data_IF_735121555861
#
_entry.id   IF_735121555861
#
_cell.length_a   1.000
_cell.length_b   1.000
_cell.length_c   1.000
_cell.angle_alpha   90.00
_cell.angle_beta   90.00
_cell.angle_gamma   90.00
#
_symmetry.space_group_name_H-M   'P 1'
#
loop_
_entity.id
_entity.type
_entity.pdbx_description
1 polymer ?
#
# COMPACT_ATOMS: atom_id res chain seq x y z
N UNK A 1 2.10 -9.07 3.76
CA UNK A 1 1.10 -9.48 3.81
C UNK A 1 1.19 -11.56 4.62
N UNK A 2 0.13 -12.03 4.55
CA UNK A 2 0.58 -13.19 5.62
C UNK A 2 2.20 -14.29 4.65
N UNK A 3 2.79 -14.73 5.33
CA UNK A 3 3.38 -15.44 6.69
C UNK A 3 4.22 -14.16 7.48
N UNK A 4 3.60 -13.00 6.91
CA UNK A 4 4.64 -11.78 7.61
C UNK A 4 4.18 -11.63 8.62
N UNK A 5 4.65 -11.10 10.01
CA UNK A 5 4.09 -10.93 10.91
C UNK A 5 4.61 -8.97 11.50
N UNK A 6 5.90 -8.83 10.91
CA UNK A 6 6.23 -7.78 11.76
C UNK A 6 5.77 -6.60 11.38
N UNK A 7 4.63 -6.40 10.40
CA UNK A 7 4.00 -5.30 9.92
C UNK A 7 2.93 -5.12 10.44
N UNK A 8 2.61 -5.45 11.68
CA UNK A 8 1.60 -5.08 12.80
C UNK A 8 0.00 -4.45 12.38
N UNK A 9 0.33 -3.27 13.04
CA UNK A 9 -1.36 -2.88 12.71
C UNK A 9 -1.87 -2.56 10.74
N UNK A 10 -0.87 -2.27 10.36
CA UNK A 10 -1.46 -2.37 8.32
C UNK A 10 -1.20 -4.01 7.91
N UNK A 11 -0.75 -4.56 8.24
CA UNK A 11 -0.67 -6.10 8.00
C UNK A 11 -2.24 -6.68 8.74
N UNK A 12 -2.98 -6.21 9.84
CA UNK A 12 -4.07 -7.00 9.95
C UNK A 12 -5.37 -6.31 9.45
N UNK A 13 -5.01 -4.83 8.89
CA UNK A 13 -6.06 -4.35 8.54
C UNK A 13 -6.63 -5.30 6.55
N UNK A 14 -4.96 -4.93 6.30
CA UNK A 14 -5.42 -5.44 4.94
C UNK A 14 -5.87 -7.19 5.02
N UNK A 15 -5.44 -7.50 6.11
CA UNK A 15 -5.93 -9.18 6.22
C UNK A 15 -7.71 -9.00 6.49
N UNK A 16 -7.97 -8.37 7.28
CA UNK A 16 -9.68 -8.19 7.55
C UNK A 16 -10.52 -7.85 6.51
N UNK A 17 -9.47 -6.58 5.80
CA UNK A 17 -10.24 -6.37 4.41
C UNK A 17 -10.56 -7.57 3.18
N UNK A 18 -9.56 -8.20 3.24
CA UNK A 18 -9.79 -9.59 2.39
C UNK A 18 -10.80 -10.77 2.95
N UNK A 19 -10.17 -11.14 4.21
CA UNK A 19 -11.55 -11.57 5.19
C UNK A 19 -13.20 -11.03 4.86
N UNK A 20 -13.37 -9.69 5.00
CA UNK A 20 -14.65 -9.17 4.58
C UNK A 20 -14.89 -8.82 3.22
N UNK A 21 -14.02 -8.71 2.32
CA UNK A 21 -14.91 -8.25 1.25
C UNK A 21 -14.19 -9.42 -0.03
N UNK A 22 -13.39 -10.48 -0.07
CA UNK A 22 -12.89 -10.75 -0.57
C UNK A 22 -13.84 -12.31 -1.58
N UNK A 23 -15.00 -11.77 -1.04
CA UNK A 23 -16.48 -12.72 -1.78
C UNK A 23 -16.93 -11.78 -2.59
N UNK A 24 -16.73 -10.50 -2.64
CA UNK A 24 -17.19 -9.29 -3.85
C UNK A 24 -16.23 -8.64 -4.47
N UNK A 25 -14.82 -8.76 -3.79
CA UNK A 25 -13.56 -8.39 -4.91
C UNK A 25 -12.48 -9.78 -5.03
N UNK A 26 -12.01 -9.38 -6.21
CA UNK A 26 -10.91 -10.01 -6.49
C UNK A 26 -9.30 -9.17 -6.15
N UNK A 27 -8.76 -10.18 -4.61
CA UNK A 27 -7.91 -9.08 -4.15
C UNK A 27 -6.62 -9.40 -4.69
N UNK A 28 -5.67 -8.95 -5.21
CA UNK A 28 -4.26 -9.02 -6.18
C UNK A 28 -2.93 -8.36 -4.86
N UNK A 29 -2.47 -9.02 -4.44
CA UNK A 29 -1.71 -8.47 -3.30
C UNK A 29 -0.15 -8.60 -3.76
N UNK A 30 0.59 -7.95 -4.21
CA UNK A 30 2.60 -7.51 -3.81
C UNK A 30 2.98 -7.58 -3.13
N UNK A 31 3.65 -7.98 -2.33
CA UNK A 31 4.18 -7.99 -0.92
C UNK A 31 6.17 -9.06 -1.23
N UNK A 32 6.79 -8.31 -0.48
CA UNK A 32 8.35 -8.93 -0.11
C UNK A 32 7.99 -10.76 0.11
N UNK A 33 8.84 -11.04 -0.70
CA UNK A 33 8.79 -12.64 -0.09
C UNK A 33 9.66 -12.85 1.07
N UNK A 34 9.98 -12.11 2.24
CA UNK A 34 10.52 -12.17 2.95
C UNK A 34 9.93 -11.24 4.26
N UNK A 35 10.71 -11.55 5.52
CA UNK A 35 9.94 -10.48 6.58
C UNK A 35 11.13 -9.22 6.83
N UNK A 36 11.00 -8.23 6.80
CA UNK A 36 11.50 -7.16 7.00
C UNK A 36 12.36 -7.21 7.96
N UNK A 37 14.03 -7.00 7.45
CA UNK A 37 15.01 -6.89 8.14
C UNK A 37 15.61 -8.29 8.30
N UNK A 38 14.95 -9.47 7.67
CA UNK A 38 15.86 -10.72 7.57
C UNK A 38 15.85 -11.19 6.20
N UNK A 39 17.31 -12.00 5.87
CA UNK A 39 17.46 -11.88 4.24
C UNK A 39 16.79 -13.68 3.68
N UNK A 40 16.53 -14.41 4.43
CA UNK A 40 15.62 -15.83 4.21
C UNK A 40 14.62 -15.11 3.57
N UNK A 41 13.87 -15.63 2.71
CA UNK A 41 13.09 -16.25 1.78
C UNK A 41 11.38 -16.76 2.83
N UNK A 42 10.62 -16.49 2.56
CA UNK A 42 9.39 -17.78 2.84
C UNK A 42 9.62 -18.78 2.67
N UNK A 43 9.83 -20.17 3.21
CA UNK A 43 10.30 -21.49 2.53
C UNK A 43 8.87 -21.97 2.24
N UNK A 44 7.22 -21.18 2.26
CA UNK A 44 6.34 -21.97 2.42
C UNK A 44 5.88 -20.81 0.93
N UNK A 45 5.97 -20.24 0.08
CA UNK A 45 5.93 -19.98 -0.72
C UNK A 45 6.28 -20.05 -2.21
N UNK A 46 5.79 -19.78 -3.28
CA UNK A 46 6.56 -19.55 -4.42
C UNK A 46 6.65 -18.19 -4.65
N UNK A 47 8.13 -18.21 -4.89
CA UNK A 47 8.63 -16.61 -5.04
C UNK A 47 8.09 -16.49 -6.90
N UNK A 48 8.19 -14.85 -6.77
CA UNK A 48 7.92 -14.21 -7.59
C UNK A 48 6.80 -15.24 -8.87
N UNK A 49 5.84 -15.65 -7.93
CA UNK A 49 4.72 -16.19 -8.55
C UNK A 49 3.41 -15.85 -7.44
N UNK A 50 2.19 -15.96 -8.11
CA UNK A 50 1.09 -15.75 -7.47
C UNK A 50 0.73 -17.46 -6.78
N UNK A 51 0.32 -16.92 -5.43
CA UNK A 51 -0.17 -17.72 -4.45
C UNK A 51 -1.45 -17.50 -4.05
N UNK A 52 -2.52 -18.50 -3.73
CA UNK A 52 -3.69 -18.59 -2.53
C UNK A 52 -3.08 -18.56 -1.38
N UNK A 53 -4.04 -17.46 -0.93
CA UNK A 53 -3.60 -17.03 0.86
C UNK A 53 -4.95 -16.53 1.11
N UNK A 54 -6.06 -17.41 1.81
CA UNK A 54 -7.34 -16.90 2.01
C UNK A 54 -8.12 -16.64 0.82
N UNK A 55 -8.70 -15.47 0.97
CA UNK A 55 -9.44 -15.20 -0.13
C UNK A 55 -8.90 -14.23 -1.59
N UNK A 56 -7.65 -14.21 -1.19
CA UNK A 56 -6.59 -13.32 -2.20
C UNK A 56 -5.31 -14.21 -2.80
N UNK A 57 -5.17 -13.58 -4.05
CA UNK A 57 -4.32 -13.93 -4.40
C UNK A 57 -2.70 -13.27 -4.23
N UNK A 58 -1.63 -13.65 -3.82
CA UNK A 58 -0.47 -13.18 -3.42
C UNK A 58 0.89 -13.21 -4.47
N UNK A 59 1.17 -12.42 -4.29
CA UNK A 59 2.79 -12.45 -5.32
C UNK A 59 3.75 -11.85 -4.50
N UNK A 60 4.85 -13.21 -3.89
CA UNK A 60 6.00 -13.09 -3.13
C UNK A 60 6.91 -12.44 -3.98
N UNK A 61 7.35 -11.16 -4.45
CA UNK A 61 8.41 -10.47 -5.30
C UNK A 61 9.85 -10.64 -4.51
N UNK A 62 10.71 -11.10 -5.10
CA UNK A 62 11.97 -11.24 -4.79
C UNK A 62 12.65 -9.75 -4.81
N UNK A 63 13.99 -9.63 -4.22
CA UNK A 63 14.25 -7.93 -4.40
C UNK A 63 14.27 -7.70 -5.49
N UNK A 64 14.56 -8.44 -6.55
CA UNK A 64 14.87 -8.21 -7.99
C UNK A 64 13.11 -7.80 -8.55
N UNK A 65 12.04 -8.51 -8.16
CA UNK A 65 10.94 -8.22 -8.20
C UNK A 65 10.04 -7.10 -7.89
N UNK A 66 10.57 -6.96 -6.28
CA UNK A 66 10.29 -5.63 -5.77
C UNK A 66 11.38 -4.23 -6.25
N UNK A 67 10.95 -3.99 -7.26
CA UNK A 67 11.57 -2.76 -7.75
C UNK A 67 11.07 -2.30 -9.34
N UNK A 68 11.35 -0.86 -9.21
CA UNK A 68 10.44 -0.43 -10.16
C UNK A 68 10.59 -1.14 -11.71
N UNK A 69 10.91 -1.95 -11.97
CA UNK A 69 11.08 -2.93 -13.34
C UNK A 69 10.30 -3.70 -12.80
N UNK A 70 10.31 -4.40 -11.71
CA UNK A 70 9.72 -5.32 -11.69
C UNK A 70 8.11 -5.36 -11.13
N UNK A 71 7.72 -4.08 -10.96
CA UNK A 71 6.60 -3.90 -10.73
C UNK A 71 6.11 -3.17 -11.95
N UNK A 72 6.64 -2.57 -12.95
CA UNK A 72 6.26 -2.42 -13.98
C UNK A 72 5.62 -3.43 -14.89
N UNK A 73 6.59 -5.04 -14.48
CA UNK A 73 5.96 -6.10 -15.33
C UNK A 73 5.51 -6.24 -14.94
N UNK A 74 4.68 -6.52 -13.35
CA UNK A 74 3.69 -6.98 -12.62
C UNK A 74 2.34 -6.45 -12.93
N UNK A 75 2.45 -4.75 -12.96
CA UNK A 75 1.05 -4.27 -13.33
C UNK A 75 0.61 -4.53 -14.72
N UNK A 76 1.55 -4.60 -16.11
CA UNK A 76 1.13 -4.66 -17.26
C UNK A 76 1.14 -6.31 -17.85
N UNK A 77 1.74 -7.16 -16.83
CA UNK A 77 0.47 -8.66 -16.99
C UNK A 77 -0.09 -8.97 -16.06
N UNK A 78 -0.74 -8.05 -15.26
CA UNK A 78 -2.10 -8.21 -14.49
C UNK A 78 -3.10 -7.56 -14.79
N UNK A 79 -4.18 -7.87 -14.89
CA UNK A 79 -5.40 -6.72 -14.91
C UNK A 79 -6.01 -6.27 -14.04
N UNK A 80 -6.19 -5.17 -13.46
CA UNK A 80 -7.02 -4.53 -12.43
C UNK A 80 -7.73 -3.88 -12.33
N UNK A 81 -8.37 -3.06 -11.19
CA UNK A 81 -9.46 -1.54 -11.67
C UNK A 81 -9.12 -0.84 -10.83
N UNK A 82 -8.61 -0.94 -9.80
CA UNK A 82 -8.50 -0.44 -8.62
C UNK A 82 -6.82 -0.51 -7.94
N UNK A 83 -5.57 0.34 -8.08
CA UNK A 83 -4.73 0.26 -7.13
C UNK A 83 -4.64 0.86 -5.89
N UNK A 84 -4.56 0.01 -5.26
CA UNK A 84 -4.62 0.07 -2.93
C UNK A 84 -3.03 0.43 -2.37
N UNK A 85 -2.73 1.85 -2.12
CA UNK A 85 -1.37 1.50 -1.79
C UNK A 85 -1.34 1.60 -0.23
N UNK A 86 -1.34 0.95 0.06
CA UNK A 86 -1.09 0.90 1.64
C UNK A 86 0.20 1.09 2.50
N UNK A 87 0.47 2.71 2.21
CA UNK A 87 1.44 3.30 3.39
C UNK A 87 1.74 4.94 2.44
N UNK A 88 2.05 5.70 2.73
CA UNK A 88 2.61 6.49 2.48
C UNK A 88 4.22 6.71 1.96
N UNK A 89 4.82 6.29 3.27
CA UNK A 89 6.31 6.55 3.49
C UNK A 89 7.23 5.29 2.80
N UNK A 90 6.68 4.77 1.70
CA UNK A 90 7.39 4.04 1.15
C UNK A 90 8.19 3.97 -0.51
N UNK A 91 9.36 4.12 -0.30
CA UNK A 91 9.62 4.71 -1.33
C UNK A 91 10.08 3.50 -2.09
N UNK A 92 9.72 1.92 -1.48
CA UNK A 92 10.15 0.80 -2.70
C UNK A 92 8.65 0.60 -3.01
N UNK A 93 8.02 0.55 -2.70
CA UNK A 93 6.36 0.12 -3.31
C UNK A 93 5.29 1.30 -4.15
N UNK A 94 5.18 2.27 -2.72
CA UNK A 94 4.25 3.17 -3.38
C UNK A 94 5.11 5.04 -4.40
N UNK A 95 6.34 4.54 -3.83
CA UNK A 95 6.97 5.51 -4.94
C UNK A 95 7.36 4.97 -5.90
N UNK A 96 7.91 3.46 -6.37
CA UNK A 96 7.92 3.27 -7.04
C UNK A 96 7.00 3.03 -8.04
N UNK A 97 5.80 2.40 -7.20
CA UNK A 97 4.51 2.45 -8.67
C UNK A 97 4.14 3.97 -8.60
N UNK A 98 3.84 5.03 -8.02
CA UNK A 98 3.72 6.82 -8.27
C UNK A 98 4.50 7.32 -9.34
N UNK A 99 5.54 6.61 -9.57
CA UNK A 99 6.68 7.17 -10.57
C UNK A 99 6.30 6.62 -11.79
N UNK A 100 6.49 5.23 -12.12
CA UNK A 100 5.80 4.73 -12.82
C UNK A 100 5.03 5.37 -13.64
N UNK A 101 4.01 5.53 -12.82
CA UNK A 101 2.57 6.39 -13.19
C UNK A 101 2.77 7.67 -13.59
N UNK A 102 3.28 8.25 -12.89
CA UNK A 102 4.24 10.17 -13.31
C UNK A 102 4.77 9.77 -14.55
N UNK A 103 5.75 8.91 -15.04
CA UNK A 103 5.81 8.92 -16.85
C UNK A 103 5.48 7.99 -17.49
N UNK A 104 4.09 7.90 -16.98
CA UNK A 104 3.13 7.07 -18.31
C UNK A 104 3.58 5.72 -18.36
N UNK A 105 4.27 4.70 -17.35
CA UNK A 105 4.93 3.81 -17.72
C UNK A 105 3.64 2.87 -17.32
N UNK A 106 2.68 3.32 -16.71
CA UNK A 106 1.07 2.45 -16.19
C UNK A 106 0.25 3.18 -15.91
N UNK A 107 -0.78 2.51 -17.21
CA UNK A 107 -2.29 3.04 -17.09
C UNK A 107 -3.31 2.30 -16.13
N UNK A 108 -3.37 3.52 -15.06
CA UNK A 108 -4.32 2.93 -14.06
C UNK A 108 -5.62 3.35 -13.78
N UNK A 109 -6.74 2.95 -14.04
CA UNK A 109 -7.97 4.06 -13.93
C UNK A 109 -8.18 4.83 -12.42
N UNK A 110 -8.28 3.79 -11.62
CA UNK A 110 -8.55 4.53 -9.86
C UNK A 110 -7.15 3.88 -9.35
N UNK A 111 -6.87 5.07 -8.20
CA UNK A 111 -5.93 4.48 -7.24
C UNK A 111 -5.73 5.00 -5.70
N UNK A 112 -6.30 4.43 -4.77
CA UNK A 112 -6.52 4.79 -3.47
C UNK A 112 -5.23 4.65 -2.97
N UNK A 113 -5.02 5.63 -2.01
CA UNK A 113 -3.35 5.75 -1.17
C UNK A 113 -4.57 5.75 0.24
N UNK A 114 -3.92 5.00 1.37
CA UNK A 114 -4.21 4.80 2.65
C UNK A 114 -2.85 5.27 3.70
N UNK A 115 -2.41 6.16 3.80
CA UNK A 115 -0.95 6.80 4.92
C UNK A 115 -1.12 5.68 5.90
N UNK A 116 -2.11 5.14 6.91
CA UNK A 116 -2.23 4.58 8.10
C UNK A 116 -1.40 5.38 9.17
N UNK A 117 -2.25 6.33 9.51
CA UNK A 117 -1.79 7.42 10.72
C UNK A 117 -0.47 8.06 10.31
N UNK A 118 0.45 7.66 9.49
CA UNK A 118 1.34 8.42 9.18
C UNK A 118 1.87 10.05 9.14
N UNK A 119 0.88 10.26 9.17
CA UNK A 119 0.96 11.83 8.92
C UNK A 119 0.60 12.46 10.56
N UNK A 120 0.01 11.75 11.24
CA UNK A 120 0.11 12.21 12.68
C UNK A 120 0.99 12.88 13.14
N UNK A 121 1.12 13.45 14.42
CA UNK A 121 2.15 14.25 14.51
C UNK A 121 3.17 13.59 15.62
N UNK A 122 3.08 12.40 16.31
CA UNK A 122 4.07 11.25 16.52
C UNK A 122 4.72 10.73 15.82
N UNK A 123 3.93 10.26 14.60
CA UNK A 123 4.31 9.88 13.26
C UNK A 123 5.47 10.13 12.33
N UNK A 124 4.94 11.72 12.86
CA UNK A 124 5.74 12.80 11.39
C UNK A 124 7.47 13.21 12.82
N UNK A 125 7.40 13.09 13.76
CA UNK A 125 7.95 13.84 14.39
C UNK A 125 9.44 12.22 14.32
N UNK A 126 9.15 11.19 14.16
CA UNK A 126 9.90 10.07 13.85
C UNK A 126 10.95 10.04 12.04
N UNK A 127 12.14 10.05 12.72
CA UNK A 127 12.64 11.29 11.28
C UNK A 127 12.47 11.72 10.49
N UNK A 128 11.98 13.22 11.63
CA UNK A 128 11.21 14.54 10.80
C UNK A 128 11.59 14.54 9.55
N UNK A 129 13.88 14.55 9.43
CA UNK A 129 13.64 15.80 8.34
C UNK A 129 13.94 15.01 7.30
N UNK A 130 14.23 13.85 6.75
CA UNK A 130 13.95 12.47 6.11
C UNK A 130 12.34 12.62 5.74
N UNK A 131 11.36 12.36 6.53
CA UNK A 131 9.95 12.35 5.82
C UNK A 131 9.62 13.57 5.41
N UNK A 132 9.72 14.83 5.91
CA UNK A 132 9.56 16.42 5.26
C UNK A 132 10.17 16.59 3.97
N UNK A 133 11.39 16.38 3.81
CA UNK A 133 12.11 15.72 2.42
C UNK A 133 11.20 15.23 1.26
N UNK A 134 10.98 13.90 1.59
CA UNK A 134 10.05 13.21 1.19
C UNK A 134 8.75 13.90 0.56
N UNK A 135 8.26 14.23 1.65
CA UNK A 135 6.88 15.06 1.49
C UNK A 135 6.91 16.13 0.23
N UNK A 136 8.35 17.28 0.41
CA UNK A 136 8.44 18.09 -0.50
C UNK A 136 8.54 17.79 -1.90
N UNK A 137 9.75 16.78 -1.91
CA UNK A 137 9.74 15.91 -3.56
C UNK A 137 8.82 15.48 -3.96
N UNK A 138 8.20 15.39 -2.97
CA UNK A 138 7.07 14.38 -3.89
C UNK A 138 5.81 14.88 -4.07
N UNK A 139 5.54 16.23 -3.15
CA UNK A 139 4.81 17.22 -3.92
C UNK A 139 5.16 18.43 -5.27
N UNK A 140 6.43 18.32 -5.30
CA UNK A 140 7.44 18.82 -6.45
C UNK A 140 7.00 17.83 -7.65
N UNK A 141 7.15 16.96 -7.39
CA UNK A 141 7.08 15.59 -8.35
C UNK A 141 5.49 15.55 -8.69
N UNK A 142 4.54 16.51 -8.03
CA UNK A 142 3.21 16.36 -8.39
C UNK A 142 2.48 14.53 -8.44
N UNK A 143 3.20 13.56 -8.15
CA UNK A 143 3.02 12.05 -7.70
C UNK A 143 1.85 11.49 -7.22
N UNK A 144 1.01 12.45 -5.95
CA UNK A 144 0.13 11.76 -5.52
C UNK A 144 -0.65 12.61 -5.80
N UNK A 145 -1.21 13.36 -6.81
CA UNK A 145 -2.18 14.54 -7.72
C UNK A 145 -2.95 12.71 -8.09
N UNK A 146 -4.55 13.67 -7.81
CA UNK A 146 -5.37 12.53 -8.43
C UNK A 146 -5.60 11.43 -8.08
N UNK A 147 -5.47 11.12 -6.41
CA UNK A 147 -5.57 10.06 -5.64
C UNK A 147 -6.83 10.08 -4.98
N UNK A 148 -7.17 9.33 -4.99
CA UNK A 148 -8.26 8.93 -3.69
C UNK A 148 -7.70 9.43 -2.34
N UNK A 149 -7.54 9.40 -1.55
CA UNK A 149 -7.43 9.25 0.07
C UNK A 149 -8.01 8.46 0.57
N UNK A 150 -7.84 7.31 1.71
CA UNK A 150 -8.40 7.03 2.72
C UNK A 150 -8.07 7.04 4.09
N UNK A 151 -8.94 7.37 4.43
CA UNK A 151 -8.88 8.21 6.20
C UNK A 151 -9.15 6.49 7.12
N UNK A 152 -8.61 6.42 7.68
CA UNK A 152 -9.25 5.80 8.63
C UNK A 152 -10.21 6.26 10.09
N UNK A 153 -10.19 7.43 9.79
CA UNK A 153 -11.02 8.57 10.88
C UNK A 153 -10.74 10.02 10.11
N UNK A 154 -12.09 10.82 10.83
CA UNK A 154 -11.71 12.14 10.64
C UNK A 154 -10.55 12.97 11.28
N UNK A 155 -10.05 12.27 12.10
CA UNK A 155 -8.53 12.62 12.63
C UNK A 155 -7.27 12.39 12.05
N UNK A 156 -7.36 11.50 11.22
CA UNK A 156 -6.58 10.75 9.75
C UNK A 156 -7.08 11.92 8.85
N UNK A 157 -7.75 11.96 8.40
CA UNK A 157 -8.58 12.90 7.17
C UNK A 157 -8.13 14.31 7.34
N UNK A 158 -8.18 14.77 8.59
CA UNK A 158 -7.89 16.43 8.91
C UNK A 158 -6.07 15.97 8.59
N UNK A 159 -5.47 15.20 9.19
CA UNK A 159 -3.61 14.90 9.43
C UNK A 159 -3.50 15.05 7.40
N UNK A 160 -4.12 14.23 6.54
CA UNK A 160 -4.13 14.49 5.41
C UNK A 160 -4.47 15.75 4.73
N UNK A 161 -5.53 16.51 5.05
CA UNK A 161 -5.65 17.55 4.74
C UNK A 161 -4.48 18.74 5.22
N UNK A 162 -3.96 18.26 6.46
CA UNK A 162 -3.13 19.57 6.50
C UNK A 162 -1.34 19.31 5.94
N UNK A 163 -1.20 17.84 6.01
CA UNK A 163 0.30 17.37 5.03
C UNK A 163 0.23 17.57 3.74
N UNK A 164 -0.98 17.54 3.02
CA UNK A 164 -1.08 17.59 1.48
C UNK A 164 -1.71 18.36 0.88
N UNK A 165 -2.24 19.38 2.02
CA UNK A 165 -3.37 20.54 1.19
C UNK A 165 -4.16 19.69 -0.07
N UNK A 166 -4.40 21.24 -1.05
CA UNK A 166 -4.67 20.99 -2.35
C UNK A 166 -4.74 19.73 -3.08
N UNK A 167 -3.71 19.34 -2.83
CA UNK A 167 -3.06 17.38 -3.54
C UNK A 167 -4.30 16.43 -3.30
N UNK A 168 -4.57 16.39 -2.27
CA UNK A 168 -5.85 15.26 -1.34
C UNK A 168 -6.87 16.22 -1.42
N UNK A 169 -7.80 16.21 -2.96
CA UNK A 169 -8.83 16.78 -3.38
C UNK A 169 -10.07 15.62 -2.88
N UNK A 170 -9.56 14.64 -2.68
CA UNK A 170 -10.74 13.64 -2.55
C UNK A 170 -10.48 12.82 -1.60
N UNK A 171 -10.78 13.12 -0.25
CA UNK A 171 -10.75 12.06 1.13
C UNK A 171 -12.00 11.37 1.56
N UNK A 172 -11.98 9.75 1.35
CA UNK A 172 -12.47 9.27 1.87
C UNK A 172 -12.45 8.48 3.37
N UNK A 173 -13.06 8.83 4.42
CA UNK A 173 -13.54 8.17 5.64
C UNK A 173 -14.26 6.66 5.66
N UNK A 174 -12.97 6.08 5.95
CA UNK A 174 -13.73 4.40 5.63
C UNK A 174 -12.87 3.86 7.06
N UNK A 175 -13.42 3.46 7.99
CA UNK A 175 -13.07 2.71 9.51
C UNK A 175 -12.20 1.42 8.75
N UNK A 176 -10.87 1.23 9.48
CA UNK A 176 -10.92 -0.11 9.24
C UNK A 176 -11.85 -1.72 10.03
N UNK A 177 -11.92 -2.23 9.00
CA UNK A 177 -12.59 -3.45 8.84
C UNK A 177 -12.04 -4.17 10.18
N UNK A 178 -12.71 -4.72 10.89
CA UNK A 178 -12.73 -5.39 12.09
C UNK A 178 -12.57 -7.20 11.78
N UNK A 179 -11.75 -7.66 12.66
CA UNK A 179 -11.65 -9.10 12.38
C UNK A 179 -13.38 -10.19 12.09
N UNK A 180 -13.20 -10.83 11.04
CA UNK A 180 -13.98 -11.79 11.25
C UNK A 180 -14.06 -12.42 12.09
N UNK A 181 -15.21 -12.73 13.32
CA UNK A 181 -15.02 -13.59 14.22
C UNK A 181 -15.59 -15.23 14.10
N UNK A 182 -14.86 -15.79 14.28
CA UNK A 182 -14.85 -17.36 13.99
C UNK A 182 -16.25 -17.96 14.21
N UNK A 183 -17.17 -18.16 13.04
CA UNK A 183 -18.27 -18.89 13.40
C UNK A 183 -18.48 -19.61 14.70
N UNK A 184 -19.04 -19.89 15.65
CA UNK A 184 -19.29 -20.35 16.93
C UNK A 184 -20.23 -21.37 16.64
#
# INVERSE_FOLDING_TARGET
>A
YLPGYRSGGPLRTLVNMVENLGDEFEFLIVTRDRVFGVSEPYNNVKIDQWNEVGKAQVFYASPLMFSVTGFKKILNATSHDVIYLNSFFSPHSTGAFLLLRRFGFVKTKSIVIAPRGEFSPGALGLKAAKKKIYIQVAKLLRMYHGLIWQASSEYEAQDIRNIMGSIARVILVAPNLLSVAPAV
#
